data_IF_337558403142
#
_entry.id   IF_337558403142
#
_cell.length_a   1.000
_cell.length_b   1.000
_cell.length_c   1.000
_cell.angle_alpha   90.00
_cell.angle_beta   90.00
_cell.angle_gamma   90.00
#
_symmetry.space_group_name_H-M   'P 1'
#
loop_
_entity.id
_entity.type
_entity.pdbx_description
1 polymer ?
#
# COMPACT_ATOMS: atom_id res chain seq x y z
N UNK A 1 34.87 49.85 -27.78
CA UNK A 1 35.03 50.27 -25.94
C UNK A 1 32.98 50.85 -25.73
N UNK A 2 33.06 50.17 -25.01
CA UNK A 2 33.61 49.43 -23.53
C UNK A 2 32.63 48.05 -23.78
N UNK A 3 33.33 46.87 -23.40
CA UNK A 3 32.37 45.66 -22.65
C UNK A 3 32.60 45.95 -21.54
N UNK A 4 30.85 45.28 -21.20
CA UNK A 4 30.98 44.47 -20.04
C UNK A 4 30.41 43.30 -19.87
N UNK A 5 30.57 42.48 -19.32
CA UNK A 5 30.34 40.92 -19.33
C UNK A 5 29.68 40.95 -17.88
N UNK A 6 28.33 40.38 -17.60
CA UNK A 6 27.88 40.51 -16.56
C UNK A 6 27.12 38.54 -17.10
N UNK A 7 27.98 37.74 -16.05
CA UNK A 7 27.48 36.34 -16.28
C UNK A 7 26.64 36.16 -14.91
N UNK A 8 26.07 35.48 -14.84
CA UNK A 8 25.41 34.33 -14.02
C UNK A 8 24.07 35.35 -13.02
N UNK A 9 22.69 34.14 -13.53
CA UNK A 9 22.23 33.03 -12.30
C UNK A 9 21.51 32.36 -13.00
N UNK A 10 21.56 30.94 -13.29
CA UNK A 10 20.40 29.78 -13.74
C UNK A 10 20.39 29.88 -12.16
N UNK A 11 19.08 30.22 -12.25
CA UNK A 11 18.12 29.82 -10.89
C UNK A 11 17.61 28.61 -11.27
N UNK A 12 18.50 27.56 -10.71
CA UNK A 12 17.94 25.85 -10.85
C UNK A 12 16.64 26.13 -9.83
N UNK A 13 15.52 26.62 -10.47
CA UNK A 13 14.31 25.94 -9.57
C UNK A 13 14.07 24.14 -10.09
N UNK A 14 14.27 23.86 -8.44
CA UNK A 14 14.60 22.14 -8.32
C UNK A 14 12.89 22.47 -8.10
N UNK A 15 11.73 22.43 -8.65
CA UNK A 15 10.68 22.31 -8.20
C UNK A 15 10.32 20.46 -8.51
N UNK A 16 10.79 20.35 -7.18
CA UNK A 16 10.62 19.11 -6.81
C UNK A 16 8.40 19.26 -6.68
N UNK A 17 8.56 18.22 -7.88
CA UNK A 17 6.65 18.25 -8.49
C UNK A 17 6.31 17.46 -7.08
N UNK A 18 4.90 17.83 -6.88
CA UNK A 18 3.99 17.38 -5.52
C UNK A 18 3.77 15.63 -6.10
N UNK A 19 4.06 14.87 -4.99
CA UNK A 19 4.10 13.33 -4.57
C UNK A 19 2.44 12.93 -4.85
N UNK A 20 2.04 13.57 -6.01
CA UNK A 20 0.70 12.99 -6.05
C UNK A 20 0.37 11.33 -6.50
N UNK A 21 0.70 10.67 -5.63
CA UNK A 21 0.76 9.00 -6.05
C UNK A 21 -0.09 8.28 -5.58
N UNK A 22 -1.54 8.76 -5.16
CA UNK A 22 -2.95 7.85 -4.50
C UNK A 22 -3.70 7.88 -5.56
N UNK A 23 -3.71 8.14 -6.90
CA UNK A 23 -4.96 8.09 -7.44
C UNK A 23 -4.77 6.59 -8.42
N UNK A 24 -3.91 6.31 -8.67
CA UNK A 24 -3.25 4.77 -9.24
C UNK A 24 -3.57 3.41 -8.23
N UNK A 25 -4.69 2.46 -9.22
CA UNK A 25 -5.27 1.56 -8.78
C UNK A 25 -6.24 1.81 -7.96
N UNK A 26 -7.07 2.85 -7.18
CA UNK A 26 -7.51 2.88 -6.63
C UNK A 26 -8.92 2.47 -6.60
N UNK A 27 -10.23 1.32 -6.49
CA UNK A 27 -11.27 1.39 -6.46
C UNK A 27 -12.44 1.34 -5.36
N UNK A 28 -13.35 1.91 -5.27
CA UNK A 28 -14.27 2.49 -4.02
C UNK A 28 -15.10 1.18 -3.56
N UNK A 29 -14.97 -0.20 -4.57
CA UNK A 29 -15.45 -1.34 -4.38
C UNK A 29 -14.79 -2.50 -4.43
N UNK A 30 -14.93 -3.17 -3.40
CA UNK A 30 -13.51 -4.81 -3.36
C UNK A 30 -14.19 -5.33 -4.58
N UNK A 31 -13.09 -5.76 -5.72
CA UNK A 31 -12.83 -6.30 -6.78
C UNK A 31 -13.48 -7.81 -6.64
N UNK A 32 -13.53 -8.20 -5.34
CA UNK A 32 -13.78 -9.78 -4.92
C UNK A 32 -15.11 -9.90 -4.27
N UNK A 33 -15.56 -9.24 -2.98
CA UNK A 33 -16.58 -9.58 -2.48
C UNK A 33 -17.23 -8.20 -2.57
N UNK A 34 -16.94 -6.94 -3.38
CA UNK A 34 -18.09 -5.54 -3.57
C UNK A 34 -18.20 -4.94 -2.50
N UNK A 35 -18.00 -4.87 -1.17
CA UNK A 35 -18.14 -3.85 -0.16
C UNK A 35 -17.30 -2.66 -0.61
N UNK A 36 -17.84 -1.86 -0.05
CA UNK A 36 -17.08 -0.07 -0.50
C UNK A 36 -16.13 0.07 0.36
N UNK A 37 -15.31 1.03 0.11
CA UNK A 37 -14.06 1.35 1.22
C UNK A 37 -14.50 1.81 2.23
N UNK A 38 -14.02 1.57 3.43
CA UNK A 38 -14.32 1.46 5.07
C UNK A 38 -15.44 0.39 5.43
N UNK A 39 -16.26 -0.83 4.53
CA UNK A 39 -16.75 -1.53 4.88
C UNK A 39 -15.81 -3.25 5.21
N UNK A 40 -16.15 -3.85 5.49
CA UNK A 40 -15.22 -4.73 6.56
C UNK A 40 -15.41 -5.96 5.20
N UNK A 41 -14.80 -6.45 4.86
CA UNK A 41 -15.08 -7.38 3.72
C UNK A 41 -15.42 -8.80 4.35
N UNK A 42 -16.42 -9.31 3.31
CA UNK A 42 -17.11 -10.38 3.84
C UNK A 42 -16.71 -11.70 4.12
N UNK A 43 -17.35 -12.28 5.12
CA UNK A 43 -16.67 -13.35 5.61
C UNK A 43 -17.51 -14.41 5.17
N UNK A 44 -17.73 -15.62 4.50
CA UNK A 44 -18.67 -16.67 4.64
C UNK A 44 -18.08 -17.91 5.31
N UNK A 45 -18.90 -19.24 6.33
CA UNK A 45 -17.90 -20.48 6.58
C UNK A 45 -17.22 -21.26 5.73
N UNK A 46 -18.49 -21.22 3.85
CA UNK A 46 -18.13 -22.78 3.03
C UNK A 46 -16.94 -21.98 2.02
N UNK A 47 -16.63 -20.92 2.19
CA UNK A 47 -15.88 -20.43 1.00
C UNK A 47 -14.44 -19.84 1.37
N UNK A 48 -14.62 -19.23 2.85
CA UNK A 48 -13.63 -18.83 3.81
C UNK A 48 -13.65 -16.82 3.27
N UNK A 49 -14.94 -16.58 2.76
CA UNK A 49 -15.22 -15.33 2.25
C UNK A 49 -13.95 -14.14 1.11
N UNK A 50 -13.66 -13.17 1.40
CA UNK A 50 -12.95 -13.30 0.19
C UNK A 50 -11.49 -12.60 0.52
N UNK A 51 -10.78 -12.85 -0.84
CA UNK A 51 -9.61 -13.37 -1.49
C UNK A 51 -9.06 -11.60 -1.30
N UNK A 52 -9.39 -10.72 -1.41
CA UNK A 52 -8.37 -9.54 -0.90
C UNK A 52 -8.47 -9.19 0.53
N UNK A 53 -9.41 -9.91 1.69
CA UNK A 53 -9.24 -9.69 3.04
C UNK A 53 -7.84 -10.26 3.18
N UNK A 54 -7.42 -9.44 4.41
CA UNK A 54 -5.99 -10.20 5.06
C UNK A 54 -6.77 -10.31 6.57
N UNK A 55 -5.46 -11.30 6.93
CA UNK A 55 -5.89 -12.03 8.57
C UNK A 55 -5.05 -10.60 9.37
N UNK A 56 -5.74 -10.00 10.43
CA UNK A 56 -4.98 -8.61 11.21
C UNK A 56 -4.08 -9.47 12.11
N UNK A 57 -4.05 -10.11 12.09
CA UNK A 57 -3.10 -11.30 13.57
C UNK A 57 -1.38 -11.41 12.50
N UNK A 58 -1.62 -11.90 11.26
CA UNK A 58 -0.71 -12.11 10.60
C UNK A 58 -0.05 -11.43 9.29
N UNK A 59 -1.02 -9.98 8.92
CA UNK A 59 -1.12 -9.73 7.41
C UNK A 59 -1.38 -10.24 6.15
N UNK A 60 -1.33 -11.27 6.41
CA UNK A 60 -1.21 -12.53 5.27
C UNK A 60 -2.95 -12.39 4.61
N UNK A 61 -2.98 -13.18 3.63
CA UNK A 61 -4.17 -13.33 3.44
C UNK A 61 -5.29 -14.20 4.36
N UNK A 62 -6.50 -13.69 4.70
CA UNK A 62 -7.53 -14.24 5.68
C UNK A 62 -7.65 -15.56 5.43
N UNK A 63 -8.40 -15.51 3.96
CA UNK A 63 -8.59 -17.11 3.30
C UNK A 63 -7.49 -17.88 3.64
N UNK A 64 -6.55 -18.14 3.10
CA UNK A 64 -5.37 -19.09 3.30
C UNK A 64 -4.96 -18.84 4.92
N UNK A 65 -5.41 -18.36 6.33
CA UNK A 65 -4.82 -18.34 7.79
C UNK A 65 -5.16 -19.66 7.80
N UNK A 66 -4.78 -20.57 8.73
CA UNK A 66 -5.32 -21.41 9.26
C UNK A 66 -4.16 -21.99 10.47
N UNK A 67 -4.14 -20.85 11.05
CA UNK A 67 -3.81 -20.32 12.51
C UNK A 67 -5.12 -20.85 13.76
N UNK A 68 -4.94 -20.82 14.71
CA UNK A 68 -6.31 -20.81 15.46
C UNK A 68 -5.73 -19.70 16.62
N UNK A 69 -6.70 -18.51 15.69
CA UNK A 69 -7.15 -17.10 16.43
C UNK A 69 -8.28 -16.93 15.49
N UNK A 70 -9.08 -15.74 16.07
CA UNK A 70 -9.40 -14.89 15.63
C UNK A 70 -8.75 -13.74 14.78
N UNK A 71 -9.05 -14.51 13.21
CA UNK A 71 -8.34 -13.45 12.34
C UNK A 71 -8.80 -11.50 11.92
N UNK A 72 -9.71 -11.69 13.13
CA UNK A 72 -9.96 -10.12 13.26
C UNK A 72 -11.14 -9.77 11.86
N UNK A 73 -11.48 -8.37 11.08
CA UNK A 73 -12.33 -7.61 10.36
C UNK A 73 -11.56 -6.67 9.43
N UNK A 74 -10.76 -7.71 8.66
CA UNK A 74 -9.97 -6.35 7.83
C UNK A 74 -11.12 -5.52 6.59
N UNK A 75 -11.00 -4.94 6.54
CA UNK A 75 -11.75 -3.40 6.08
C UNK A 75 -10.92 -3.16 4.25
N UNK A 76 -12.09 -2.88 3.48
CA UNK A 76 -11.43 -2.24 2.29
C UNK A 76 -11.12 -0.82 2.19
N UNK A 77 -9.60 -0.98 2.35
CA UNK A 77 -9.38 0.69 1.74
C UNK A 77 -9.53 1.27 0.78
N UNK A 78 -10.09 0.90 -0.18
CA UNK A 78 -9.63 1.06 -1.94
C UNK A 78 -8.58 1.05 -2.67
N UNK A 79 -7.63 0.31 -1.43
CA UNK A 79 -6.19 -0.17 -2.78
C UNK A 79 -5.94 -1.61 -2.54
N UNK A 80 -5.45 -2.56 -3.33
CA UNK A 80 -4.92 -3.92 -3.28
C UNK A 80 -4.10 -3.79 -1.76
N UNK A 81 -3.95 -4.75 -1.00
CA UNK A 81 -3.38 -5.36 0.31
C UNK A 81 -1.63 -5.02 -0.21
N UNK A 82 -1.19 -4.54 0.21
CA UNK A 82 0.45 -3.93 0.26
C UNK A 82 0.48 -2.98 -0.44
N UNK A 83 0.03 -2.35 -1.16
CA UNK A 83 0.39 -0.80 -2.14
C UNK A 83 0.70 0.09 -1.00
N UNK A 84 -0.24 0.00 -0.33
CA UNK A 84 0.13 1.94 0.90
C UNK A 84 1.10 1.48 1.68
N UNK A 85 1.55 -0.12 1.99
CA UNK A 85 2.60 -0.02 2.59
C UNK A 85 3.99 0.19 1.75
N UNK A 86 3.66 -0.29 0.52
CA UNK A 86 5.02 -0.38 -0.04
C UNK A 86 5.10 1.46 -0.60
N UNK A 87 4.09 1.85 -0.43
CA UNK A 87 4.55 3.34 -0.39
C UNK A 87 4.76 3.90 0.46
N UNK A 88 4.38 3.82 1.31
CA UNK A 88 4.75 4.49 2.68
C UNK A 88 6.20 3.89 3.14
N UNK A 89 6.68 2.72 2.76
CA UNK A 89 8.51 2.00 2.80
C UNK A 89 9.13 2.57 2.20
N UNK A 90 8.78 3.07 0.59
CA UNK A 90 9.73 3.26 -0.57
C UNK A 90 10.02 2.14 -1.64
N UNK A 91 9.15 0.83 -1.47
CA UNK A 91 9.05 -0.29 -2.03
C UNK A 91 9.14 -0.23 -2.91
N UNK A 92 8.99 0.35 -3.89
CA UNK A 92 8.35 0.29 -5.42
C UNK A 92 9.12 0.11 -6.83
N UNK A 93 8.61 -0.96 -7.64
CA UNK A 93 9.62 -1.04 -8.74
C UNK A 93 9.05 0.01 -9.71
N UNK A 94 8.12 1.16 -9.63
CA UNK A 94 8.01 1.94 -10.77
C UNK A 94 6.62 2.61 -9.83
N UNK A 95 5.97 3.95 -10.42
CA UNK A 95 4.86 4.19 -10.20
C UNK A 95 3.41 3.32 -10.23
N UNK A 96 3.12 2.98 -9.10
CA UNK A 96 1.69 2.51 -9.12
C UNK A 96 1.98 1.16 -9.17
N UNK A 97 3.37 0.34 -9.20
CA UNK A 97 3.74 -0.96 -9.10
C UNK A 97 4.68 -1.61 -7.89
N UNK A 98 3.72 -1.84 -7.14
CA UNK A 98 4.30 -2.19 -5.39
C UNK A 98 5.38 -3.00 -5.33
N UNK A 99 6.35 -3.57 -4.69
CA UNK A 99 7.18 -4.95 -4.79
C UNK A 99 7.13 -5.20 -3.68
N UNK A 100 5.78 -6.20 -4.34
CA UNK A 100 4.92 -7.15 -2.94
C UNK A 100 6.04 -8.05 -2.49
N UNK A 101 6.45 -8.92 -3.40
CA UNK A 101 7.65 -10.13 -3.21
C UNK A 101 8.66 -9.54 -2.27
N UNK A 102 9.35 -8.29 -2.43
CA UNK A 102 9.85 -7.55 -1.12
C UNK A 102 9.40 -7.43 0.22
N UNK A 103 7.90 -6.58 -0.26
CA UNK A 103 7.18 -6.76 1.09
C UNK A 103 7.00 -7.83 1.84
N UNK A 104 6.65 -8.88 1.50
CA UNK A 104 6.20 -10.20 2.42
C UNK A 104 7.49 -11.06 2.41
N UNK A 105 8.50 -10.80 1.53
CA UNK A 105 9.70 -12.00 2.13
C UNK A 105 11.29 -10.63 3.22
N UNK A 106 10.51 -9.59 3.11
CA UNK A 106 11.38 -8.58 3.86
C UNK A 106 10.58 -8.20 5.17
N UNK A 107 9.32 -7.53 5.10
CA UNK A 107 8.97 -6.78 5.89
C UNK A 107 8.02 -7.16 6.94
N UNK A 108 8.44 -6.61 8.40
CA UNK A 108 7.84 -7.55 9.30
C UNK A 108 6.64 -6.94 9.76
N UNK A 109 5.21 -7.74 9.60
CA UNK A 109 3.83 -7.33 9.75
C UNK A 109 3.80 -6.71 11.80
N UNK A 110 3.47 -5.19 12.07
CA UNK A 110 3.15 -4.71 13.37
C UNK A 110 1.49 -4.97 13.26
N UNK A 111 1.14 -5.67 13.66
CA UNK A 111 -0.58 -6.44 14.43
C UNK A 111 -1.41 -5.45 15.08
N UNK A 112 -0.30 -4.71 16.17
CA UNK A 112 -0.72 -3.09 16.62
C UNK A 112 -1.44 -2.38 15.45
N UNK A 113 -0.30 -1.75 14.35
CA UNK A 113 -0.90 -0.97 13.51
C UNK A 113 -1.39 -1.71 11.99
N UNK A 114 -1.80 -2.36 12.19
CA UNK A 114 -2.41 -3.27 10.95
C UNK A 114 -1.36 -3.11 9.30
N UNK A 115 -0.31 -2.76 9.84
CA UNK A 115 0.69 -2.90 8.56
C UNK A 115 2.15 -2.99 8.51
N UNK A 116 2.73 -3.39 7.52
CA UNK A 116 4.11 -3.87 7.20
C UNK A 116 5.00 -2.58 7.62
N UNK A 117 6.02 -2.81 8.51
CA UNK A 117 6.88 -2.15 8.93
C UNK A 117 8.75 -2.77 8.24
N UNK A 118 9.92 -1.92 8.26
CA UNK A 118 10.77 -2.02 7.84
C UNK A 118 11.25 -3.09 8.62
N UNK A 119 12.27 -3.97 8.59
CA UNK A 119 13.10 -4.91 9.50
C UNK A 119 14.08 -3.62 10.29
N UNK A 120 14.10 -3.98 11.61
CA UNK A 120 14.67 -3.17 12.47
C UNK A 120 16.18 -3.14 12.71
#
# INVERSE_FOLDING_TARGET
MNDNNTENAESTENTAQPKEFRLIDYQDRCPDCDVEVGEAHIYDEVDGGCDVARCLVTGYQRLMCDLDHDCGRDVWTGWWPGQIDCERLGWMLGPGFPDLNRLYTEGIWDAERCAWVKPS
#
